data_IF_258499796275
#
_entry.id   IF_258499796275
#
_cell.length_a   1.000
_cell.length_b   1.000
_cell.length_c   1.000
_cell.angle_alpha   90.00
_cell.angle_beta   90.00
_cell.angle_gamma   90.00
#
_symmetry.space_group_name_H-M   'P 1'
#
loop_
_entity.id
_entity.type
_entity.pdbx_description
1 polymer ?
#
# COMPACT_ATOMS: atom_id res chain seq x y z
N UNK A 1 -2.29 -21.97 2.98
CA UNK A 1 -2.95 -20.88 3.87
C UNK A 1 -3.26 -19.54 3.54
N UNK A 2 -4.33 -18.87 3.74
CA UNK A 2 -4.43 -17.23 2.83
C UNK A 2 -3.33 -16.33 3.77
N UNK A 3 -2.93 -15.11 3.52
CA UNK A 3 -2.35 -14.27 3.91
C UNK A 3 -3.22 -13.06 4.22
N UNK A 4 -2.64 -12.51 5.53
CA UNK A 4 -3.65 -11.29 5.18
C UNK A 4 -2.66 -10.35 4.59
N UNK A 5 -3.17 -8.94 4.40
CA UNK A 5 -2.98 -8.11 3.43
C UNK A 5 -3.47 -6.46 3.96
N UNK A 6 -2.49 -5.84 4.00
CA UNK A 6 -2.27 -4.27 4.40
C UNK A 6 -1.76 -3.69 2.84
N UNK A 7 -2.84 -2.76 2.62
CA UNK A 7 -2.91 -2.36 1.68
C UNK A 7 -3.37 -0.98 1.46
N UNK A 8 -2.29 0.22 0.78
CA UNK A 8 -2.79 1.63 0.63
C UNK A 8 -2.52 1.99 -0.80
N UNK A 9 -2.77 3.35 -1.09
CA UNK A 9 -2.08 3.76 -2.59
C UNK A 9 -1.32 4.96 -1.98
N UNK A 10 -1.05 6.06 -2.94
CA UNK A 10 -0.15 7.21 -2.75
C UNK A 10 0.01 7.86 -4.29
N UNK A 11 0.05 8.90 -4.10
CA UNK A 11 0.61 9.77 -5.60
C UNK A 11 1.19 10.99 -4.84
N UNK A 12 2.42 11.48 -5.92
CA UNK A 12 3.17 12.60 -5.37
C UNK A 12 3.80 12.27 -4.04
N UNK A 13 4.12 11.01 -3.47
CA UNK A 13 5.02 10.90 -2.34
C UNK A 13 6.44 10.65 -3.02
N UNK A 14 7.21 11.18 -2.14
CA UNK A 14 8.59 10.04 -2.04
C UNK A 14 8.54 9.37 -0.99
N UNK A 15 9.62 8.48 -1.24
CA UNK A 15 10.27 7.72 -0.42
C UNK A 15 9.71 7.64 0.77
N UNK A 16 11.21 8.49 1.24
CA UNK A 16 11.09 9.75 2.85
C UNK A 16 9.93 9.76 3.55
N UNK A 17 8.57 9.85 2.96
CA UNK A 17 6.94 10.20 3.26
C UNK A 17 6.73 8.74 3.61
N UNK A 18 6.88 7.88 2.80
CA UNK A 18 6.18 6.49 2.91
C UNK A 18 7.29 5.55 3.92
N UNK A 19 7.97 5.98 4.01
CA UNK A 19 9.24 4.99 5.03
C UNK A 19 8.54 4.86 6.46
N UNK A 20 8.00 5.79 7.03
CA UNK A 20 7.39 5.48 8.58
C UNK A 20 6.49 4.43 8.51
N UNK A 21 5.74 4.47 7.09
CA UNK A 21 4.62 3.33 7.76
C UNK A 21 4.92 2.30 7.01
N UNK A 22 5.53 1.94 6.23
CA UNK A 22 6.20 0.66 5.79
C UNK A 22 7.18 0.18 6.96
N UNK A 23 8.53 0.88 7.51
CA UNK A 23 8.98 0.55 9.08
C UNK A 23 7.97 0.18 9.96
N UNK A 24 7.00 0.65 10.22
CA UNK A 24 5.72 0.86 11.70
C UNK A 24 4.98 -0.60 11.07
N UNK A 25 5.21 -1.09 10.17
CA UNK A 25 4.34 -2.36 9.74
C UNK A 25 5.57 -3.46 10.13
N UNK A 26 6.75 -3.45 9.35
CA UNK A 26 7.62 -4.52 10.03
C UNK A 26 7.94 -4.63 11.38
N UNK A 27 8.07 -2.96 11.94
CA UNK A 27 8.38 -3.70 13.32
C UNK A 27 7.50 -4.29 14.35
N UNK A 28 5.84 -4.20 13.87
CA UNK A 28 4.94 -5.39 14.10
C UNK A 28 5.16 -6.70 14.05
N UNK A 29 5.64 -7.15 13.01
CA UNK A 29 6.14 -8.60 13.22
C UNK A 29 5.28 -8.71 12.17
N UNK A 30 4.31 -8.07 11.28
CA UNK A 30 3.18 -8.08 10.39
C UNK A 30 3.88 -9.49 9.44
N UNK A 31 3.45 -10.46 8.88
CA UNK A 31 3.44 -11.54 7.74
C UNK A 31 3.28 -12.00 6.82
N UNK A 32 1.79 -11.23 6.77
CA UNK A 32 1.04 -10.87 5.52
C UNK A 32 1.93 -10.17 3.98
N UNK A 33 1.04 -10.04 3.04
CA UNK A 33 1.57 -9.28 2.57
C UNK A 33 1.20 -7.76 2.46
N UNK A 34 2.13 -6.66 2.05
CA UNK A 34 2.14 -5.33 2.00
C UNK A 34 2.28 -5.10 0.66
N UNK A 35 1.01 -4.34 -0.21
CA UNK A 35 0.85 -3.61 -1.21
C UNK A 35 0.36 -2.03 -1.60
N UNK A 36 1.58 -1.59 -2.05
CA UNK A 36 1.49 0.08 -2.25
C UNK A 36 0.84 0.36 -3.84
N UNK A 37 -0.56 1.16 -4.34
CA UNK A 37 -0.87 1.37 -5.23
C UNK A 37 -0.63 2.86 -5.17
N UNK A 38 1.23 2.90 -6.68
CA UNK A 38 1.82 3.97 -6.50
C UNK A 38 0.92 5.13 -7.61
N UNK A 39 0.57 5.64 -7.89
CA UNK A 39 -0.02 6.88 -8.86
C UNK A 39 0.65 7.77 -9.27
N UNK A 40 1.14 7.99 -10.46
CA UNK A 40 2.17 8.22 -11.12
C UNK A 40 3.42 8.41 -10.60
N UNK A 41 4.26 7.12 -10.10
CA UNK A 41 4.97 7.38 -9.21
C UNK A 41 6.53 7.24 -10.01
N UNK A 42 7.56 8.04 -9.57
CA UNK A 42 8.86 7.98 -10.16
C UNK A 42 9.33 6.49 -9.44
N UNK A 43 10.59 6.37 -10.70
CA UNK A 43 10.75 5.05 -10.86
C UNK A 43 11.81 4.76 -9.55
N UNK A 44 12.76 5.54 -8.98
CA UNK A 44 13.21 5.57 -7.97
C UNK A 44 13.21 5.44 -6.17
N UNK A 45 11.64 6.06 -6.98
CA UNK A 45 10.76 5.53 -5.07
C UNK A 45 10.42 4.45 -5.52
N UNK A 46 9.75 4.14 -6.48
CA UNK A 46 9.27 2.06 -6.38
C UNK A 46 10.66 1.88 -6.52
N UNK A 47 11.58 1.37 -7.09
CA UNK A 47 12.89 0.72 -6.48
C UNK A 47 13.03 0.71 -5.07
N UNK A 48 12.76 1.72 -4.70
CA UNK A 48 13.78 2.21 -2.93
C UNK A 48 11.99 0.86 -2.19
N UNK A 49 10.73 1.40 -2.52
CA UNK A 49 9.48 0.70 -1.76
C UNK A 49 9.61 -1.10 -2.05
N UNK A 50 10.17 -1.49 -3.31
CA UNK A 50 10.79 -3.24 -3.82
C UNK A 50 11.52 -3.43 -2.91
N UNK A 51 12.79 -2.91 -2.57
CA UNK A 51 13.37 -3.40 -2.12
C UNK A 51 13.54 -3.24 -0.38
N UNK A 52 12.32 -2.44 -0.26
CA UNK A 52 11.95 -3.19 1.60
C UNK A 52 11.12 -4.18 1.39
N UNK A 53 11.17 -4.75 1.21
CA UNK A 53 9.91 -6.40 0.82
C UNK A 53 8.39 -5.70 0.51
N UNK A 54 8.10 -4.39 -0.21
CA UNK A 54 6.55 -3.97 -0.34
C UNK A 54 6.59 -4.64 -1.81
N UNK A 55 5.30 -4.77 -2.18
CA UNK A 55 4.97 -5.30 -3.67
C UNK A 55 4.36 -3.87 -4.01
N UNK A 56 5.06 -3.23 -5.36
CA UNK A 56 4.47 -2.08 -5.99
C UNK A 56 3.19 -2.18 -7.24
N UNK A 57 2.07 -1.63 -7.18
CA UNK A 57 1.44 -1.85 -8.01
C UNK A 57 1.32 -0.55 -9.01
N UNK A 58 2.07 -0.07 -10.26
CA UNK A 58 1.77 1.41 -10.50
C UNK A 58 0.56 1.54 -11.48
N UNK A 59 0.06 2.53 -10.84
CA UNK A 59 -1.51 2.90 -11.87
C UNK A 59 -0.94 4.66 -12.20
N UNK A 60 -2.01 5.20 -13.27
CA UNK A 60 -2.01 6.30 -13.89
C UNK A 60 -2.86 7.27 -13.28
N UNK A 61 -2.31 8.43 -13.67
CA UNK A 61 -3.31 9.53 -12.51
C UNK A 61 -4.62 9.15 -14.03
N UNK A 62 -5.83 9.33 -13.46
CA UNK A 62 -7.10 9.50 -14.37
C UNK A 62 -7.32 11.40 -14.06
N UNK A 63 -7.43 11.40 -15.13
CA UNK A 63 -7.21 13.14 -14.77
C UNK A 63 -8.07 13.96 -14.69
N UNK A 64 -9.54 13.47 -14.59
CA UNK A 64 -11.05 14.27 -13.89
C UNK A 64 -11.26 13.78 -12.88
N UNK A 65 -10.49 13.05 -11.87
CA UNK A 65 -11.30 12.55 -10.84
C UNK A 65 -10.17 13.19 -9.60
N UNK A 66 -10.75 13.36 -8.65
CA UNK A 66 -9.70 13.87 -7.24
C UNK A 66 -8.88 12.59 -6.74
N UNK A 67 -7.45 12.84 -6.19
CA UNK A 67 -6.25 12.22 -5.74
C UNK A 67 -7.14 10.86 -4.83
N UNK A 68 -7.83 11.43 -4.16
CA UNK A 68 -8.16 10.58 -3.23
C UNK A 68 -9.21 9.36 -3.71
N UNK A 69 -9.84 9.93 -4.36
CA UNK A 69 -10.88 9.49 -5.38
C UNK A 69 -10.36 8.09 -6.17
N UNK A 70 -9.49 8.69 -6.85
CA UNK A 70 -8.42 7.43 -7.79
C UNK A 70 -7.83 6.45 -6.51
N UNK A 71 -7.07 6.88 -5.58
CA UNK A 71 -6.84 6.04 -4.80
C UNK A 71 -7.66 4.79 -4.12
N UNK A 72 -8.84 5.27 -3.76
CA UNK A 72 -9.89 4.85 -3.56
C UNK A 72 -10.34 3.40 -4.90
N UNK A 73 -10.60 3.64 -5.46
CA UNK A 73 -11.01 3.36 -6.99
C UNK A 73 -9.58 2.07 -7.40
N UNK A 74 -8.52 2.60 -7.38
CA UNK A 74 -7.28 1.74 -7.40
C UNK A 74 -7.62 0.50 -6.56
N UNK A 75 -7.30 0.69 -5.44
CA UNK A 75 -7.34 -0.20 -3.94
C UNK A 75 -8.91 -1.09 -4.25
N UNK A 76 -9.99 -0.77 -4.81
CA UNK A 76 -11.16 -1.76 -5.17
C UNK A 76 -10.81 -2.62 -6.52
N UNK A 77 -10.32 -1.73 -7.57
CA UNK A 77 -9.70 -2.71 -8.20
C UNK A 77 -9.00 -3.77 -7.79
N UNK A 78 -7.82 -3.44 -7.26
CA UNK A 78 -7.33 -4.50 -6.86
C UNK A 78 -7.95 -5.57 -6.06
N UNK A 79 -8.70 -5.12 -4.98
CA UNK A 79 -9.13 -6.19 -4.45
C UNK A 79 -10.40 -7.37 -4.97
N UNK A 80 -10.84 -6.87 -6.21
CA UNK A 80 -11.97 -6.94 -6.99
C UNK A 80 -11.41 -8.31 -7.22
N UNK A 81 -10.12 -8.19 -7.96
CA UNK A 81 -9.08 -9.76 -8.91
C UNK A 81 -8.68 -10.23 -8.07
N UNK A 82 -7.95 -9.58 -6.34
CA UNK A 82 -6.91 -10.32 -5.82
C UNK A 82 -7.74 -11.14 -4.40
N UNK A 83 -8.67 -10.06 -3.82
CA UNK A 83 -8.79 -9.58 -2.61
C UNK A 83 -9.23 -11.75 -1.95
N UNK A 84 -9.83 -12.18 -2.51
CA UNK A 84 -10.49 -13.56 -2.34
C UNK A 84 -8.91 -14.59 -1.89
N UNK A 85 -7.62 -14.36 -2.69
CA UNK A 85 -6.17 -14.71 -1.91
C UNK A 85 -5.57 -14.15 -0.64
N UNK A 86 -6.56 -13.63 -0.12
CA UNK A 86 -6.44 -12.71 1.77
C UNK A 86 -7.20 -13.29 2.35
N UNK A 87 -7.22 -13.52 4.10
CA UNK A 87 -7.69 -14.03 4.69
C UNK A 87 -8.21 -12.92 5.23
N UNK A 88 -7.99 -11.95 6.01
CA UNK A 88 -8.24 -10.29 5.76
C UNK A 88 -7.59 -9.29 5.52
N UNK A 89 -7.95 -8.31 4.89
CA UNK A 89 -7.62 -7.16 4.16
C UNK A 89 -7.77 -5.76 4.89
N UNK A 90 -7.06 -4.91 5.00
CA UNK A 90 -6.74 -4.32 6.09
C UNK A 90 -6.55 -2.94 4.91
N UNK A 91 -7.26 -1.75 5.10
CA UNK A 91 -6.66 -0.71 3.76
C UNK A 91 -6.50 0.61 4.81
N UNK A 92 -5.59 1.32 4.43
CA UNK A 92 -4.78 2.45 5.16
C UNK A 92 -4.36 3.14 4.43
N UNK A 93 -4.46 4.71 5.22
CA UNK A 93 -3.42 6.16 4.52
C UNK A 93 -2.23 6.11 4.95
N UNK A 94 -0.96 5.55 3.71
CA UNK A 94 0.33 5.58 3.80
C UNK A 94 1.16 7.12 4.75
N UNK A 95 -0.13 8.15 4.28
CA UNK A 95 0.68 9.32 5.39
C UNK A 95 0.48 9.55 6.82
N UNK A 96 -0.12 9.40 7.13
CA UNK A 96 -0.49 9.89 8.77
C UNK A 96 -0.88 8.35 9.72
N UNK A 97 -0.92 7.34 9.00
CA UNK A 97 -1.23 6.13 10.32
C UNK A 97 -0.14 5.34 9.84
N UNK A 98 0.87 5.12 11.84
CA UNK A 98 1.72 4.53 11.47
C UNK A 98 1.24 2.95 13.10
N UNK A 99 1.14 1.59 12.18
CA UNK A 99 0.98 1.00 12.40
C UNK A 99 2.20 0.34 14.19
N UNK A 100 1.22 0.78 15.41
CA UNK A 100 1.40 0.30 16.47
C UNK A 100 1.82 -1.37 17.25
N UNK A 101 1.06 -1.84 16.65
CA UNK A 101 0.95 -3.65 16.86
C UNK A 101 0.85 -4.18 15.75
N UNK A 102 1.06 -5.84 15.51
CA UNK A 102 0.62 -6.36 14.18
C UNK A 102 -0.93 -6.31 14.47
N UNK A 103 -1.69 -5.94 13.19
CA UNK A 103 -3.04 -5.96 13.25
C UNK A 103 -3.51 -7.10 12.53
N UNK A 104 -3.06 -8.37 12.41
CA UNK A 104 -3.61 -9.40 12.54
C UNK A 104 -3.80 -10.61 13.81
N UNK A 105 -3.25 -9.67 14.80
CA UNK A 105 -3.30 -10.41 16.33
C UNK A 105 -4.62 -10.14 16.80
#
# INVERSE_FOLDING_TARGET
>A
MAKDLIIGAYANYKFDLLKPWINSIKETGFQGDIVLIAIDPDPHTVEQIEKSGVIVIKAKNETKQMIHMQRFLHVYNFLKWNGALYRHVITTDVRDVIFQKNPSD
#
